data_IF_950670359567
#
_entry.id   IF_950670359567
#
_cell.length_a   1.000
_cell.length_b   1.000
_cell.length_c   1.000
_cell.angle_alpha   90.00
_cell.angle_beta   90.00
_cell.angle_gamma   90.00
#
_symmetry.space_group_name_H-M   'P 1'
#
loop_
_entity.id
_entity.type
_entity.pdbx_description
1 polymer ?
#
# COMPACT_ATOMS: atom_id res chain seq x y z
N UNK A 1 -28.30 -26.22 68.04
CA UNK A 1 -27.94 -24.53 67.83
C UNK A 1 -27.30 -24.53 66.79
N UNK A 2 -27.86 -24.49 65.54
CA UNK A 2 -27.20 -24.75 64.50
C UNK A 2 -26.74 -23.55 63.86
N UNK A 3 -24.98 -23.11 63.72
CA UNK A 3 -24.84 -22.21 63.02
C UNK A 3 -24.72 -21.81 61.99
N UNK A 4 -25.12 -20.95 61.14
CA UNK A 4 -25.27 -20.82 60.06
C UNK A 4 -23.76 -19.89 59.60
N UNK A 5 -22.89 -20.82 58.78
CA UNK A 5 -21.74 -20.03 58.31
C UNK A 5 -22.34 -19.64 56.96
N UNK A 6 -22.13 -17.97 56.46
CA UNK A 6 -22.90 -17.41 55.68
C UNK A 6 -21.67 -16.69 55.19
N UNK A 7 -20.79 -17.60 53.70
CA UNK A 7 -20.13 -17.32 52.96
C UNK A 7 -20.68 -16.50 52.29
N UNK A 8 -19.92 -15.64 52.17
CA UNK A 8 -20.04 -14.13 51.16
C UNK A 8 -18.75 -14.60 50.17
N UNK A 9 -19.11 -14.82 49.16
CA UNK A 9 -18.46 -14.80 47.86
C UNK A 9 -18.47 -13.52 47.41
N UNK A 10 -17.35 -12.72 47.65
CA UNK A 10 -17.41 -11.90 47.06
C UNK A 10 -16.52 -11.92 45.11
N UNK A 11 -17.52 -11.66 44.17
CA UNK A 11 -17.19 -11.58 43.13
C UNK A 11 -16.12 -10.49 42.45
N UNK A 12 -14.68 -10.93 42.58
CA UNK A 12 -14.00 -9.72 42.12
C UNK A 12 -14.14 -9.63 40.29
N UNK A 13 -14.90 -9.08 39.84
CA UNK A 13 -15.22 -8.40 38.32
C UNK A 13 -13.67 -8.07 38.26
N UNK A 14 -12.52 -9.04 37.59
CA UNK A 14 -11.67 -8.22 37.00
C UNK A 14 -12.09 -7.85 35.17
N UNK A 15 -12.10 -5.99 35.28
CA UNK A 15 -12.61 -5.41 33.97
C UNK A 15 -11.07 -5.54 33.55
N UNK A 16 -11.53 -6.55 32.45
CA UNK A 16 -9.91 -6.72 31.58
C UNK A 16 -10.24 -5.51 31.06
N UNK A 17 -9.16 -4.12 31.37
CA UNK A 17 -9.02 -3.55 29.90
C UNK A 17 -8.34 -3.84 28.65
N UNK A 18 -8.75 -4.13 27.49
CA UNK A 18 -8.18 -3.89 26.45
C UNK A 18 -8.10 -2.71 26.00
N UNK A 19 -6.56 -2.68 26.34
CA UNK A 19 -6.10 -1.41 25.35
C UNK A 19 -6.08 -2.04 24.06
N UNK A 20 -7.03 -1.27 23.04
CA UNK A 20 -6.97 -1.33 21.97
C UNK A 20 -5.74 -0.06 21.54
N UNK A 21 -4.78 -0.99 21.08
CA UNK A 21 -3.57 -0.03 20.70
C UNK A 21 -4.21 0.58 18.80
N UNK A 22 -4.17 1.80 19.10
CA UNK A 22 -5.02 2.45 17.96
C UNK A 22 -3.73 2.86 17.27
N UNK A 23 -3.36 1.53 16.39
CA UNK A 23 -2.24 1.70 15.30
C UNK A 23 -2.23 3.10 14.87
N UNK A 24 -1.54 3.84 15.17
CA UNK A 24 -1.32 5.01 14.36
C UNK A 24 -0.52 4.96 13.50
N UNK A 25 -1.44 4.39 12.04
CA UNK A 25 -0.90 4.26 10.41
C UNK A 25 -0.38 6.08 9.98
N UNK A 26 1.04 4.96 10.24
CA UNK A 26 2.27 6.29 9.70
C UNK A 26 1.47 6.80 8.30
N UNK A 27 0.73 8.70 8.57
CA UNK A 27 0.07 8.76 7.24
C UNK A 27 1.22 8.96 6.17
N UNK A 28 2.35 9.22 6.58
CA UNK A 28 3.90 9.79 5.89
C UNK A 28 5.21 8.52 5.68
N UNK A 29 4.94 8.22 4.59
CA UNK A 29 6.13 7.48 4.48
C UNK A 29 7.18 8.09 3.20
N UNK A 30 7.54 8.80 3.19
CA UNK A 30 8.54 9.80 2.59
C UNK A 30 9.87 9.16 2.32
N UNK A 31 10.32 8.96 3.50
CA UNK A 31 11.75 8.56 3.74
C UNK A 31 12.22 6.98 3.52
N UNK A 32 11.02 6.39 3.03
CA UNK A 32 10.82 4.98 2.43
C UNK A 32 10.80 4.83 1.42
N UNK A 33 10.54 5.75 0.54
CA UNK A 33 10.65 6.02 -0.67
C UNK A 33 11.36 5.85 -1.63
N UNK A 34 11.56 5.42 -2.84
CA UNK A 34 13.29 4.95 -3.35
C UNK A 34 13.07 6.37 -4.03
N UNK A 35 14.37 6.82 -4.30
CA UNK A 35 14.70 7.96 -5.26
C UNK A 35 14.26 8.07 -6.41
N UNK A 36 14.31 6.98 -6.97
CA UNK A 36 13.36 7.20 -8.52
C UNK A 36 11.89 7.03 -8.30
N UNK A 37 11.45 7.01 -7.44
CA UNK A 37 9.66 7.38 -7.14
C UNK A 37 9.14 8.72 -7.65
N UNK A 38 8.14 8.79 -7.68
CA UNK A 38 7.72 10.36 -7.77
C UNK A 38 7.56 11.14 -6.71
N UNK A 39 7.67 12.43 -6.78
CA UNK A 39 8.11 13.42 -6.16
C UNK A 39 6.42 13.88 -5.37
N UNK A 40 6.28 14.55 -4.69
CA UNK A 40 4.93 15.20 -4.15
C UNK A 40 3.89 14.44 -3.16
N UNK A 41 4.31 13.04 -2.82
CA UNK A 41 3.48 11.97 -2.10
C UNK A 41 4.10 11.88 -0.56
N UNK A 42 3.22 12.09 0.07
CA UNK A 42 3.28 11.65 1.61
C UNK A 42 3.11 10.33 2.06
N UNK A 43 2.42 9.63 1.46
CA UNK A 43 1.98 8.25 1.46
C UNK A 43 1.88 7.71 0.19
N UNK A 44 2.98 6.57 -0.32
CA UNK A 44 2.81 5.32 -1.24
C UNK A 44 2.99 4.11 -0.61
N UNK A 45 2.31 3.16 -1.08
CA UNK A 45 1.79 1.76 -0.62
C UNK A 45 2.73 1.17 -1.68
N UNK A 46 2.47 1.27 -2.34
CA UNK A 46 2.74 0.60 -3.99
C UNK A 46 2.95 1.63 -5.19
N UNK A 47 4.34 1.54 -6.26
CA UNK A 47 4.13 1.58 -7.36
C UNK A 47 4.02 0.74 -7.96
N UNK A 48 2.80 0.58 -9.37
CA UNK A 48 2.75 -0.32 -10.12
C UNK A 48 3.55 -0.04 -11.60
N UNK A 49 4.58 -0.56 -12.09
CA UNK A 49 5.58 -0.83 -12.95
C UNK A 49 5.16 -1.40 -14.33
N UNK A 50 4.03 -0.41 -15.62
CA UNK A 50 3.55 -0.96 -15.94
C UNK A 50 4.12 -1.74 -17.02
N UNK A 51 5.32 -1.17 -17.73
CA UNK A 51 6.42 -1.87 -18.30
C UNK A 51 6.95 -2.98 -18.09
N UNK A 52 6.99 -3.06 -17.17
CA UNK A 52 7.92 -4.24 -16.55
C UNK A 52 6.88 -5.09 -16.06
N UNK A 53 5.48 -4.87 -15.75
CA UNK A 53 4.71 -5.88 -15.11
C UNK A 53 4.55 -6.17 -13.40
N UNK A 54 5.02 -5.23 -12.74
CA UNK A 54 5.86 -5.30 -11.59
C UNK A 54 5.19 -4.21 -10.63
N UNK A 55 5.31 -4.44 -8.83
CA UNK A 55 5.01 -3.95 -8.22
C UNK A 55 6.17 -3.30 -7.30
N UNK A 56 6.64 -2.45 -6.63
CA UNK A 56 6.95 -2.07 -5.50
C UNK A 56 6.52 -1.52 -4.45
N UNK A 57 6.69 -2.58 -3.52
CA UNK A 57 6.16 -2.59 -2.21
C UNK A 57 6.97 -1.37 -1.14
N UNK A 58 6.63 0.05 -1.14
CA UNK A 58 7.02 0.61 -0.53
C UNK A 58 7.59 0.34 0.89
N UNK A 59 6.79 -0.17 2.17
CA UNK A 59 6.86 0.10 3.41
C UNK A 59 8.03 -1.16 3.49
N UNK A 60 7.95 -2.05 2.70
CA UNK A 60 8.92 -3.51 2.90
C UNK A 60 9.95 -2.98 1.66
N UNK A 61 10.55 -1.87 0.99
CA UNK A 61 11.43 -2.04 -0.06
C UNK A 61 11.49 -3.20 -1.01
N UNK A 62 10.34 -3.82 -1.06
CA UNK A 62 10.47 -5.15 -2.03
C UNK A 62 9.71 -4.68 -3.44
N UNK A 63 9.98 -5.60 -4.43
CA UNK A 63 9.71 -6.10 -6.04
C UNK A 63 8.85 -7.06 -5.68
N UNK A 64 7.65 -6.89 -6.41
CA UNK A 64 6.93 -8.22 -5.91
C UNK A 64 6.41 -8.43 -7.53
N UNK A 65 6.43 -9.41 -8.42
CA UNK A 65 6.23 -9.88 -9.69
C UNK A 65 6.22 -11.25 -9.66
N UNK A 66 5.55 -11.36 -10.91
CA UNK A 66 5.34 -12.65 -11.35
C UNK A 66 6.75 -13.53 -11.93
N UNK A 67 6.87 -15.02 -11.41
CA UNK A 67 7.61 -15.74 -11.91
C UNK A 67 7.17 -17.23 -12.16
N UNK A 68 7.29 -17.62 -12.77
CA UNK A 68 7.04 -19.17 -13.88
C UNK A 68 5.30 -19.13 -12.70
N UNK A 69 4.49 -18.12 -12.88
CA UNK A 69 2.99 -18.02 -12.49
C UNK A 69 2.78 -18.06 -10.78
N UNK A 70 4.20 -17.93 -10.13
CA UNK A 70 4.08 -17.50 -8.81
C UNK A 70 4.46 -15.48 -8.57
N UNK A 71 3.68 -15.62 -7.49
CA UNK A 71 3.97 -14.56 -6.84
C UNK A 71 5.45 -14.50 -6.49
N UNK A 72 6.59 -13.61 -6.65
CA UNK A 72 7.97 -13.50 -6.18
C UNK A 72 8.21 -11.97 -5.29
N UNK A 73 8.36 -12.18 -4.25
CA UNK A 73 8.83 -10.55 -3.15
C UNK A 73 10.48 -10.87 -3.24
N UNK A 74 11.03 -9.54 -3.92
CA UNK A 74 12.54 -9.81 -3.74
C UNK A 74 13.23 -8.08 -3.70
N UNK A 75 14.35 -7.92 -3.02
CA UNK A 75 14.49 -6.67 -2.84
C UNK A 75 15.22 -5.97 -4.14
N UNK A 76 15.39 -7.27 -5.52
CA UNK A 76 15.96 -6.56 -6.44
C UNK A 76 14.55 -7.12 -7.71
N UNK A 77 14.50 -6.32 -8.76
CA UNK A 77 14.60 -6.91 -10.13
C UNK A 77 15.31 -8.08 -10.79
N UNK A 78 14.75 -9.18 -11.13
CA UNK A 78 15.63 -10.70 -12.28
C UNK A 78 15.77 -9.54 -13.18
N UNK A 79 17.51 -10.24 -13.70
CA UNK A 79 17.51 -9.60 -15.45
C UNK A 79 16.23 -9.44 -16.71
N UNK A 80 15.55 -10.24 -16.44
CA UNK A 80 14.86 -10.10 -17.67
C UNK A 80 13.85 -8.97 -17.25
N UNK A 81 13.66 -8.36 -16.14
CA UNK A 81 12.51 -7.21 -15.72
C UNK A 81 13.26 -5.50 -16.25
N UNK A 82 14.99 -6.00 -15.91
CA UNK A 82 15.57 -4.51 -16.00
C UNK A 82 15.63 -4.02 -16.98
N UNK A 83 14.49 -3.92 -18.29
CA UNK A 83 15.02 -3.41 -19.33
C UNK A 83 14.49 -2.26 -18.91
N UNK A 84 13.46 -2.11 -18.26
CA UNK A 84 12.94 -0.51 -17.64
C UNK A 84 13.94 0.28 -16.38
N UNK A 85 14.31 1.69 -17.13
CA UNK A 85 14.87 2.56 -16.33
C UNK A 85 14.10 2.98 -15.32
N UNK A 86 14.26 2.60 -13.72
CA UNK A 86 13.24 2.87 -12.81
C UNK A 86 12.97 4.56 -12.39
N UNK A 87 14.37 5.15 -13.29
CA UNK A 87 14.61 6.89 -13.22
C UNK A 87 13.44 7.31 -14.47
N UNK A 88 12.85 6.51 -15.44
CA UNK A 88 12.57 7.27 -16.73
C UNK A 88 10.67 6.37 -16.85
N UNK A 89 11.22 5.38 -15.97
CA UNK A 89 9.86 4.34 -16.56
C UNK A 89 8.78 5.00 -16.27
N UNK A 90 7.36 4.30 -16.70
CA UNK A 90 5.98 4.99 -16.22
C UNK A 90 5.80 4.15 -14.63
N UNK A 91 5.26 4.94 -13.62
CA UNK A 91 4.72 4.46 -12.21
C UNK A 91 3.66 4.96 -11.87
N UNK A 92 3.00 4.15 -11.56
CA UNK A 92 1.03 4.12 -11.17
C UNK A 92 1.46 4.52 -9.63
N UNK A 93 0.69 5.32 -8.78
CA UNK A 93 0.70 5.48 -7.25
C UNK A 93 -0.60 4.62 -6.88
N UNK A 94 -0.42 3.01 -6.08
CA UNK A 94 -1.66 2.63 -5.56
C UNK A 94 -1.38 2.51 -4.33
N UNK A 95 -2.64 3.27 -3.42
CA UNK A 95 -2.56 3.02 -2.09
C UNK A 95 -3.92 1.97 -1.58
N UNK A 96 -3.72 1.02 -1.99
CA UNK A 96 -4.63 -0.07 -2.40
C UNK A 96 -4.00 -1.07 -1.67
N UNK A 97 -4.12 -2.01 -0.12
CA UNK A 97 -3.57 -3.08 0.30
C UNK A 97 -4.22 -4.20 -0.22
N UNK A 98 -2.76 -4.59 -0.63
CA UNK A 98 -1.99 -6.14 -1.19
C UNK A 98 -2.92 -6.21 -2.80
N UNK A 99 -2.16 -4.70 -3.10
CA UNK A 99 -2.69 -4.30 -4.64
C UNK A 99 -1.79 -4.94 -6.22
N UNK A 100 -1.38 -6.03 -5.75
CA UNK A 100 -1.02 -6.92 -6.63
C UNK A 100 -1.64 -8.22 -6.80
N UNK A 101 -2.58 -8.15 -6.01
CA UNK A 101 -3.52 -9.63 -6.12
C UNK A 101 -4.48 -8.68 -7.56
N UNK A 102 -4.81 -7.42 -7.56
CA UNK A 102 -5.41 -7.24 -8.45
C UNK A 102 -4.57 -6.55 -9.76
N UNK A 103 -3.92 -7.66 -9.66
CA UNK A 103 -2.66 -7.59 -11.18
C UNK A 103 -3.16 -7.28 -12.92
N UNK A 104 -4.44 -8.28 -12.88
CA UNK A 104 -5.47 -8.63 -14.12
C UNK A 104 -5.92 -7.45 -14.37
N UNK A 105 -6.79 -6.89 -13.79
CA UNK A 105 -7.19 -5.37 -13.46
C UNK A 105 -6.08 -4.35 -13.72
N UNK A 106 -4.99 -4.29 -13.13
CA UNK A 106 -3.98 -3.10 -13.07
C UNK A 106 -3.52 -3.80 -14.75
N UNK A 107 -2.95 -4.34 -14.93
CA UNK A 107 -2.72 -4.85 -16.25
C UNK A 107 -3.62 -3.53 -17.80
N UNK A 108 -4.50 -4.15 -17.00
CA UNK A 108 -5.29 -3.62 -18.34
C UNK A 108 -5.84 -1.76 -18.56
N UNK A 109 -6.56 -1.68 -17.09
CA UNK A 109 -6.45 -0.04 -16.63
C UNK A 109 -5.21 0.74 -17.27
N UNK A 110 -3.69 0.44 -16.94
CA UNK A 110 -2.76 0.75 -16.93
C UNK A 110 -1.50 0.72 -18.06
N UNK A 111 -2.57 -0.03 -19.01
CA UNK A 111 -1.73 -0.77 -20.51
C UNK A 111 -1.22 0.18 -21.15
N UNK A 112 -2.41 1.67 -20.97
CA UNK A 112 -1.62 2.79 -22.17
C UNK A 112 -0.72 3.74 -21.25
N UNK A 113 -0.19 3.32 -20.31
CA UNK A 113 0.93 4.61 -19.45
C UNK A 113 2.22 3.99 -19.85
N UNK A 114 2.36 2.58 -20.41
CA UNK A 114 3.83 2.35 -21.50
C UNK A 114 4.77 3.12 -21.60
N UNK A 115 4.31 4.59 -21.98
CA UNK A 115 4.68 5.32 -22.63
C UNK A 115 4.64 7.02 -22.25
N UNK A 116 3.97 7.13 -21.27
CA UNK A 116 3.57 8.80 -21.35
C UNK A 116 3.25 9.01 -19.23
N UNK A 117 4.33 9.33 -18.72
CA UNK A 117 4.64 9.69 -17.58
C UNK A 117 3.96 10.58 -17.62
N UNK A 118 4.17 12.00 -17.74
CA UNK A 118 3.52 13.64 -17.49
C UNK A 118 2.11 13.55 -17.56
N UNK A 119 1.45 12.41 -18.37
CA UNK A 119 -0.22 12.84 -18.89
C UNK A 119 -1.19 12.59 -17.35
N UNK A 120 -0.52 11.27 -17.24
CA UNK A 120 -1.24 10.71 -15.55
C UNK A 120 -1.40 11.32 -14.53
N UNK A 121 -0.07 11.89 -13.98
CA UNK A 121 -0.09 12.71 -12.79
C UNK A 121 -1.08 14.11 -13.34
N UNK A 122 -1.38 14.62 -14.49
CA UNK A 122 -1.73 15.58 -14.43
C UNK A 122 -3.25 15.36 -14.71
N UNK A 123 -3.37 14.58 -14.79
CA UNK A 123 -5.29 13.76 -15.10
C UNK A 123 -5.69 13.72 -13.40
N UNK A 124 -4.66 12.95 -12.75
CA UNK A 124 -5.05 12.42 -11.33
C UNK A 124 -4.91 13.60 -10.68
N UNK A 125 -4.39 14.75 -10.54
CA UNK A 125 -4.30 16.30 -10.07
C UNK A 125 -5.32 17.09 -10.55
N UNK A 126 -5.83 16.75 -11.25
CA UNK A 126 -7.28 17.55 -12.19
C UNK A 126 -8.33 16.55 -11.24
N UNK A 127 -8.47 15.70 -11.57
CA UNK A 127 -9.84 15.07 -10.80
C UNK A 127 -9.49 15.03 -9.35
N UNK A 128 -8.83 15.04 -9.04
CA UNK A 128 -8.69 15.24 -7.51
C UNK A 128 -8.90 16.65 -7.11
N UNK A 129 -8.60 17.49 -7.67
CA UNK A 129 -9.10 19.15 -7.55
C UNK A 129 -10.57 19.10 -8.20
N UNK A 130 -10.85 18.66 -8.50
CA UNK A 130 -12.56 18.63 -9.41
C UNK A 130 -13.47 18.00 -8.31
N UNK A 131 -12.74 16.86 -7.61
CA UNK A 131 -13.71 16.33 -6.64
C UNK A 131 -13.76 16.92 -5.44
N UNK A 132 -12.86 18.02 -4.61
CA UNK A 132 -12.94 18.44 -3.97
C UNK A 132 -13.56 19.78 -4.28
N UNK A 133 -13.76 20.39 -5.27
CA UNK A 133 -14.55 21.31 -5.98
C UNK A 133 -15.70 21.20 -5.48
N UNK A 134 -16.31 19.57 -5.79
CA UNK A 134 -17.73 19.34 -5.99
C UNK A 134 -17.78 19.26 -4.56
N UNK A 135 -17.54 19.22 -3.29
CA UNK A 135 -17.81 19.36 -1.97
C UNK A 135 -18.02 20.47 -0.58
N UNK A 136 -17.49 21.45 -1.77
CA UNK A 136 -17.51 22.51 -1.41
C UNK A 136 -18.76 23.56 -1.14
#
# INVERSE_FOLDING_TARGET
MKKIIICSIVFLSATIFTNASAQIRTTNNVESQPKWGPEGHDYVEYYYLPEIEAYYYVPRQQFIYQSDGYWTFSSSLPAAKKSCDLNSCPKVVINEAGAYRYFDQHRVKYAGYKNNDSEYDAKQSKNKQLSEKAKG
#
